data_IF_274593368007
#
_entry.id   IF_274593368007
#
_cell.length_a   1.000
_cell.length_b   1.000
_cell.length_c   1.000
_cell.angle_alpha   90.00
_cell.angle_beta   90.00
_cell.angle_gamma   90.00
#
_symmetry.space_group_name_H-M   'P 1'
#
loop_
_entity.id
_entity.type
_entity.pdbx_description
1 polymer ?
#
# COMPACT_ATOMS: atom_id res chain seq x y z
N UNK A 1 -1.64 -14.12 -4.96
CA UNK A 1 -3.11 -13.89 -5.80
C UNK A 1 -3.37 -12.78 -4.82
N UNK A 2 -3.21 -11.30 -5.15
CA UNK A 2 -3.92 -10.43 -4.58
C UNK A 2 -5.89 -10.16 -4.94
N UNK A 3 -6.50 -11.04 -4.16
CA UNK A 3 -8.22 -10.87 -3.93
C UNK A 3 -7.96 -9.55 -3.73
N UNK A 4 -8.74 -8.93 -4.81
CA UNK A 4 -9.40 -7.43 -4.53
C UNK A 4 -11.08 -7.67 -4.02
N UNK A 5 -11.69 -7.25 -2.94
CA UNK A 5 -12.75 -7.58 -2.34
C UNK A 5 -14.02 -7.73 -3.19
N UNK A 6 -14.63 -8.00 -2.88
CA UNK A 6 -16.33 -8.46 -3.69
C UNK A 6 -16.75 -6.73 -4.16
N UNK A 7 -17.13 -6.60 -5.44
CA UNK A 7 -17.29 -5.14 -5.88
C UNK A 7 -18.38 -4.87 -5.96
N UNK A 8 -19.13 -4.49 -4.37
CA UNK A 8 -20.37 -4.13 -3.87
C UNK A 8 -20.82 -2.42 -4.75
N UNK A 9 -22.02 -2.46 -4.12
CA UNK A 9 -22.12 -0.71 -5.12
C UNK A 9 -21.05 0.17 -3.93
N UNK A 10 -21.17 0.34 -2.52
CA UNK A 10 -20.62 0.88 -1.66
C UNK A 10 -19.10 0.69 -1.94
N UNK A 11 -18.30 -0.02 -2.09
CA UNK A 11 -16.94 -0.30 -2.41
C UNK A 11 -17.10 0.57 -3.94
N UNK A 12 -17.83 0.41 -5.20
CA UNK A 12 -17.80 1.23 -6.51
C UNK A 12 -17.82 2.85 -5.72
N UNK A 13 -18.92 3.47 -5.00
CA UNK A 13 -18.80 4.60 -4.36
C UNK A 13 -17.80 5.47 -3.80
N UNK A 14 -17.49 4.60 -3.06
CA UNK A 14 -15.99 4.92 -2.37
C UNK A 14 -14.65 5.34 -3.14
N UNK A 15 -14.64 4.51 -4.41
CA UNK A 15 -13.58 4.00 -5.55
C UNK A 15 -13.71 5.41 -6.68
N UNK A 16 -14.99 5.81 -6.38
CA UNK A 16 -15.59 6.77 -7.65
C UNK A 16 -15.24 8.33 -6.69
N UNK A 17 -15.55 8.39 -5.71
CA UNK A 17 -15.25 9.63 -4.94
C UNK A 17 -13.84 9.89 -4.91
N UNK A 18 -13.02 8.71 -4.76
CA UNK A 18 -11.37 8.92 -4.77
C UNK A 18 -10.78 9.29 -6.02
N UNK A 19 -11.71 9.09 -7.03
CA UNK A 19 -10.70 9.10 -8.48
C UNK A 19 -11.56 10.67 -8.52
N UNK A 20 -12.70 11.51 -8.43
CA UNK A 20 -12.93 12.59 -8.43
C UNK A 20 -12.19 13.73 -7.47
N UNK A 21 -11.70 12.83 -6.20
CA UNK A 21 -10.43 13.56 -5.59
C UNK A 21 -9.54 13.86 -6.36
N UNK A 22 -8.90 13.10 -6.79
CA UNK A 22 -7.20 13.12 -7.10
C UNK A 22 -7.51 13.57 -8.72
N UNK A 23 -8.92 13.81 -9.58
CA UNK A 23 -9.28 14.73 -10.39
C UNK A 23 -8.97 16.47 -10.44
N UNK A 24 -9.06 16.53 -9.37
CA UNK A 24 -8.70 18.04 -8.74
C UNK A 24 -7.49 18.68 -9.16
N UNK A 25 -7.52 20.49 -9.79
CA UNK A 25 -6.12 20.83 -9.88
C UNK A 25 -4.97 20.79 -9.38
N UNK A 26 -4.07 20.60 -8.97
CA UNK A 26 -2.65 20.26 -8.06
C UNK A 26 -2.65 21.79 -7.31
N UNK A 27 -3.52 22.02 -5.70
CA UNK A 27 -3.56 23.37 -5.36
C UNK A 27 -1.98 23.30 -3.81
N UNK A 28 -1.16 24.26 -4.89
CA UNK A 28 -0.04 23.62 -3.86
C UNK A 28 0.26 24.06 -2.06
N UNK A 29 -0.91 25.17 -1.99
CA UNK A 29 -1.05 24.99 -0.94
C UNK A 29 -1.64 23.86 0.47
N UNK A 30 -2.25 22.79 -0.32
CA UNK A 30 -3.17 21.64 -0.11
C UNK A 30 -2.47 20.33 -0.64
N UNK A 31 -0.77 20.17 -0.57
CA UNK A 31 -1.00 19.13 -1.27
C UNK A 31 -0.92 18.02 -1.23
N UNK A 32 -0.96 16.79 -2.16
CA UNK A 32 -2.03 15.36 -1.94
C UNK A 32 -0.69 14.65 -1.44
N UNK A 33 -0.28 14.17 0.10
CA UNK A 33 0.35 13.11 0.50
C UNK A 33 0.40 11.89 0.22
N UNK A 34 0.51 10.80 -0.07
CA UNK A 34 0.27 9.10 -0.53
C UNK A 34 1.41 8.86 0.51
N UNK A 35 0.59 7.92 1.73
CA UNK A 35 0.82 6.90 2.60
C UNK A 35 0.67 5.51 2.42
N UNK A 36 1.53 4.67 2.08
CA UNK A 36 1.27 3.21 2.38
C UNK A 36 2.31 2.53 3.04
N UNK A 37 1.67 1.57 3.64
CA UNK A 37 2.35 0.76 4.40
C UNK A 37 2.61 -0.34 3.76
N UNK A 38 4.54 -0.89 3.55
CA UNK A 38 4.93 -2.08 2.99
C UNK A 38 5.39 -3.06 4.54
N UNK A 39 4.92 -4.24 4.11
CA UNK A 39 6.11 -4.70 5.06
C UNK A 39 7.31 -5.07 4.39
N UNK A 40 8.61 -4.39 5.01
CA UNK A 40 9.75 -5.01 4.94
C UNK A 40 10.55 -6.01 5.42
N UNK A 41 10.94 -7.01 5.17
CA UNK A 41 11.32 -8.30 5.28
C UNK A 41 12.70 -7.44 5.68
N UNK A 42 13.35 -8.17 7.23
CA UNK A 42 14.62 -7.67 7.55
C UNK A 42 15.61 -9.21 7.37
N UNK A 43 16.56 -9.47 6.59
CA UNK A 43 17.12 -10.62 5.51
C UNK A 43 18.08 -11.10 6.46
N UNK A 44 18.43 -9.76 7.61
CA UNK A 44 19.60 -10.17 8.13
C UNK A 44 19.42 -11.56 9.20
N UNK A 45 20.29 -12.14 9.58
CA UNK A 45 20.82 -13.01 10.75
C UNK A 45 20.54 -12.47 12.22
N UNK A 46 19.11 -13.16 12.76
CA UNK A 46 19.30 -12.54 14.10
C UNK A 46 20.08 -12.80 14.76
N UNK A 47 21.25 -14.09 14.84
CA UNK A 47 21.78 -14.70 15.64
C UNK A 47 23.24 -15.46 14.63
N UNK A 48 24.21 -15.75 15.48
CA UNK A 48 25.02 -16.43 14.57
C UNK A 48 24.55 -17.34 13.92
N UNK A 49 25.27 -17.65 12.66
CA UNK A 49 24.83 -18.76 11.84
C UNK A 49 25.36 -20.15 11.96
N UNK A 50 24.74 -21.43 12.47
CA UNK A 50 25.77 -22.56 12.40
C UNK A 50 26.30 -22.81 11.35
N UNK A 51 27.66 -23.82 11.40
CA UNK A 51 28.46 -24.08 10.49
C UNK A 51 28.01 -25.16 9.55
N UNK A 52 28.08 -25.14 8.12
CA UNK A 52 26.87 -26.17 7.62
C UNK A 52 27.93 -27.65 7.44
N UNK A 53 26.93 -27.99 7.67
CA UNK A 53 27.63 -30.11 8.14
C UNK A 53 27.67 -30.42 6.51
N UNK A 54 28.77 -31.06 5.69
CA UNK A 54 28.66 -31.86 4.41
C UNK A 54 27.60 -32.95 4.78
#
# INVERSE_FOLDING_TARGET
MWCVGTLTQEYRQRMYDLLDLYAHPLRPGEPVVCLDEKSKQLLKDSRAPLPMRP
#
